data_IF_504694670116
#
_entry.id   IF_504694670116
#
_cell.length_a   1.000
_cell.length_b   1.000
_cell.length_c   1.000
_cell.angle_alpha   90.00
_cell.angle_beta   90.00
_cell.angle_gamma   90.00
#
_symmetry.space_group_name_H-M   'P 1'
#
loop_
_entity.id
_entity.type
_entity.pdbx_description
1 polymer ?
#
# COMPACT_ATOMS: atom_id res chain seq x y z
N UNK A 1 5.55 0.21 -11.18
CA UNK A 1 6.11 -1.82 -10.33
C UNK A 1 6.47 -2.67 -11.64
N UNK A 2 5.70 -2.73 -12.55
CA UNK A 2 6.62 -3.95 -13.45
C UNK A 2 8.18 -3.29 -13.77
N UNK A 3 8.05 -2.15 -14.50
CA UNK A 3 9.36 -1.17 -15.15
C UNK A 3 9.65 -0.84 -13.94
N UNK A 4 9.60 -0.63 -12.70
CA UNK A 4 10.39 -0.41 -11.53
C UNK A 4 10.53 -1.01 -10.65
N UNK A 5 10.78 -2.48 -10.66
CA UNK A 5 10.57 -3.21 -9.69
C UNK A 5 11.26 -4.62 -10.66
N UNK A 6 9.82 -5.34 -11.08
CA UNK A 6 9.69 -6.86 -11.58
C UNK A 6 10.79 -7.14 -12.90
N UNK A 7 11.11 -5.77 -13.67
CA UNK A 7 11.65 -6.19 -14.92
C UNK A 7 13.49 -5.52 -14.53
N UNK A 8 13.59 -4.70 -13.04
CA UNK A 8 14.65 -4.44 -12.97
C UNK A 8 16.05 -5.32 -12.13
N UNK A 9 15.13 -6.37 -11.59
CA UNK A 9 15.15 -8.25 -10.46
C UNK A 9 15.29 -9.13 -11.56
N UNK A 10 16.42 -9.88 -11.77
CA UNK A 10 16.76 -10.92 -12.19
C UNK A 10 16.68 -11.88 -11.21
N UNK A 11 15.74 -11.79 -10.30
CA UNK A 11 15.59 -13.00 -9.18
C UNK A 11 15.76 -14.46 -9.94
N UNK A 12 16.71 -15.46 -9.06
CA UNK A 12 16.61 -16.60 -9.38
C UNK A 12 15.91 -17.47 -9.29
N UNK A 13 14.85 -17.23 -7.87
CA UNK A 13 13.88 -17.86 -7.21
C UNK A 13 13.10 -17.22 -6.76
N UNK A 14 11.68 -18.10 -6.81
CA UNK A 14 10.50 -17.25 -6.51
C UNK A 14 10.29 -16.83 -5.10
N UNK A 15 11.16 -17.51 -4.25
CA UNK A 15 11.53 -17.05 -2.82
C UNK A 15 12.11 -15.40 -2.80
N UNK A 16 13.00 -15.40 -3.54
CA UNK A 16 13.77 -13.71 -3.76
C UNK A 16 12.69 -12.80 -4.81
N UNK A 17 11.87 -13.42 -5.56
CA UNK A 17 11.04 -12.62 -6.27
C UNK A 17 9.71 -11.99 -5.27
N UNK A 18 9.27 -13.12 -4.27
CA UNK A 18 8.25 -12.86 -3.48
C UNK A 18 8.51 -11.42 -2.23
N UNK A 19 10.21 -11.71 -1.82
CA UNK A 19 10.59 -10.85 -0.89
C UNK A 19 10.74 -9.47 -1.71
N UNK A 20 11.58 -9.17 -2.72
CA UNK A 20 11.76 -8.28 -3.39
C UNK A 20 10.57 -7.19 -3.74
N UNK A 21 9.41 -7.91 -4.18
CA UNK A 21 7.70 -7.41 -4.61
C UNK A 21 7.25 -6.70 -3.16
N UNK A 22 7.63 -7.62 -1.97
CA UNK A 22 6.89 -7.40 -0.86
C UNK A 22 7.61 -5.62 -0.38
N UNK A 23 9.26 -6.05 -0.66
CA UNK A 23 9.77 -4.57 -0.50
C UNK A 23 9.37 -3.30 -0.68
N UNK A 24 9.06 -3.75 -2.26
CA UNK A 24 8.44 -2.69 -3.41
C UNK A 24 7.13 -2.33 -3.41
N UNK A 25 6.37 -2.99 -2.14
CA UNK A 25 5.07 -2.58 -2.30
C UNK A 25 5.31 -1.68 -0.85
N UNK A 26 5.87 -2.30 -0.22
CA UNK A 26 6.35 -1.18 1.43
C UNK A 26 6.22 -0.29 0.86
N UNK A 27 7.64 0.23 0.12
CA UNK A 27 7.69 1.16 -0.42
C UNK A 27 6.68 2.00 -1.19
N UNK A 28 6.85 1.60 -1.87
CA UNK A 28 4.99 2.22 -2.88
C UNK A 28 3.85 2.79 -2.11
N UNK A 29 3.81 1.95 -0.82
CA UNK A 29 2.57 1.95 -0.34
C UNK A 29 2.78 3.53 1.01
N UNK A 30 4.19 3.19 1.55
CA UNK A 30 4.24 4.04 2.71
C UNK A 30 4.92 4.98 2.41
N UNK A 31 5.89 5.29 1.67
CA UNK A 31 7.04 6.17 1.15
C UNK A 31 7.08 7.14 -0.24
N UNK A 32 7.04 6.14 -0.59
CA UNK A 32 6.77 6.80 -2.49
C UNK A 32 5.40 8.32 -2.34
N UNK A 33 6.10 9.31 -2.59
CA UNK A 33 4.74 10.25 -2.99
C UNK A 33 4.12 10.47 -3.98
N UNK A 34 3.08 10.94 -4.10
CA UNK A 34 2.05 10.40 -5.04
C UNK A 34 1.33 12.09 -5.64
N UNK A 35 1.59 12.97 -6.51
CA UNK A 35 1.35 13.81 -7.05
C UNK A 35 0.07 14.31 -7.42
N UNK A 36 -0.77 12.81 -8.01
CA UNK A 36 -2.47 13.06 -8.06
C UNK A 36 -2.68 12.92 -6.14
N UNK A 37 -1.86 12.49 -5.29
CA UNK A 37 -2.40 12.48 -3.57
C UNK A 37 -1.72 13.53 -2.82
N UNK A 38 -2.02 14.76 -3.55
CA UNK A 38 -1.41 15.89 -2.81
C UNK A 38 0.17 15.59 -2.17
N UNK A 39 0.93 14.65 -2.92
CA UNK A 39 2.56 14.25 -2.46
C UNK A 39 2.70 13.55 -1.38
N UNK A 40 1.71 12.87 -0.89
CA UNK A 40 1.30 11.83 0.44
C UNK A 40 0.89 10.34 -0.55
N UNK A 41 1.59 9.36 0.58
CA UNK A 41 1.57 8.05 0.09
C UNK A 41 0.08 7.57 0.17
N UNK A 42 0.36 6.42 -0.34
CA UNK A 42 -1.12 6.12 -0.69
C UNK A 42 -1.67 5.48 0.77
N UNK A 43 -1.06 4.81 1.57
CA UNK A 43 -1.30 4.44 2.82
C UNK A 43 -2.32 5.36 3.70
N UNK A 44 -1.75 6.55 3.57
CA UNK A 44 -1.85 8.01 4.20
C UNK A 44 -3.29 8.27 4.21
N UNK A 45 -3.28 8.37 2.81
CA UNK A 45 -4.89 8.76 2.24
C UNK A 45 -6.13 7.48 2.26
N UNK A 46 -5.80 6.20 1.91
CA UNK A 46 -6.71 5.38 2.09
C UNK A 46 -6.98 4.83 3.70
N UNK A 47 -5.64 5.44 4.20
CA UNK A 47 -6.03 4.94 5.43
C UNK A 47 -7.17 5.73 6.76
N UNK A 48 -7.04 6.87 6.37
CA UNK A 48 -7.88 7.80 6.58
C UNK A 48 -9.22 8.29 6.00
N UNK A 49 -8.89 7.48 5.02
CA UNK A 49 -10.54 7.02 4.16
C UNK A 49 -11.30 5.93 4.47
N UNK A 50 -10.55 5.15 4.69
CA UNK A 50 -11.24 3.46 5.92
C UNK A 50 -11.32 4.06 7.12
N UNK A 51 -10.96 4.86 7.97
CA UNK A 51 -11.15 5.43 9.07
C UNK A 51 -12.59 6.54 8.80
N UNK A 52 -12.74 7.27 8.10
CA UNK A 52 -14.15 8.40 7.65
C UNK A 52 -15.08 7.56 7.02
N UNK A 53 -15.07 6.10 7.12
CA UNK A 53 -15.88 5.63 6.28
C UNK A 53 -16.63 3.99 7.48
N UNK A 54 -15.71 4.29 8.19
CA UNK A 54 -15.76 3.44 10.13
C UNK A 54 -16.28 4.64 10.62
N UNK A 55 -17.75 5.35 10.78
CA UNK A 55 -18.30 5.81 12.14
C UNK A 55 -19.48 5.00 12.38
N UNK A 56 -19.84 3.62 11.95
CA UNK A 56 -21.49 3.37 12.19
C UNK A 56 -21.09 1.72 12.51
N UNK A 57 -20.11 1.80 13.13
CA UNK A 57 -20.32 -0.05 13.84
C UNK A 57 -20.66 0.23 15.22
N UNK A 58 -20.59 1.14 16.14
CA UNK A 58 -20.53 1.34 17.37
C UNK A 58 -22.48 1.23 17.91
N UNK A 59 -23.52 1.52 16.95
CA UNK A 59 -24.98 1.25 17.80
C UNK A 59 -25.60 0.10 17.56
N UNK A 60 -24.69 -0.82 16.64
CA UNK A 60 -25.51 -1.78 17.03
C UNK A 60 -25.31 -2.90 18.10
N UNK A 61 -25.02 -2.82 18.76
CA UNK A 61 -24.45 -3.59 20.24
C UNK A 61 -25.04 -2.91 21.19
N UNK A 62 -26.36 -2.62 21.25
CA UNK A 62 -27.02 -1.90 22.53
C UNK A 62 -28.56 -1.48 22.05
N UNK A 63 -29.27 -2.33 21.13
CA UNK A 63 -30.54 -2.63 20.57
C UNK A 63 -31.16 -4.53 21.39
#
# INVERSE_FOLDING_TARGET
MKYECVYLHAWETGSQARAGVRKWMEFYNHRRPHKALGEQPPAVVYSLKVEATQPDQQEQIRA
#
